data_IF_488652278626
#
_entry.id   IF_488652278626
#
_cell.length_a   1.000
_cell.length_b   1.000
_cell.length_c   1.000
_cell.angle_alpha   90.00
_cell.angle_beta   90.00
_cell.angle_gamma   90.00
#
_symmetry.space_group_name_H-M   'P 1'
#
loop_
_entity.id
_entity.type
_entity.pdbx_description
1 polymer ?
#
# COMPACT_ATOMS: atom_id res chain seq x y z
N UNK A 1 -12.76 -19.74 -7.92
CA UNK A 1 -12.79 -19.01 -9.19
C UNK A 1 -13.89 -18.25 -8.35
N UNK A 2 -14.18 -17.01 -8.37
CA UNK A 2 -15.43 -16.11 -7.90
C UNK A 2 -15.50 -14.87 -9.14
N UNK A 3 -16.72 -14.67 -9.75
CA UNK A 3 -16.96 -13.76 -10.96
C UNK A 3 -18.07 -12.38 -10.25
N UNK A 4 -17.48 -11.51 -10.47
CA UNK A 4 -18.14 -10.35 -10.27
C UNK A 4 -18.28 -9.52 -11.49
N UNK A 5 -19.59 -8.75 -11.29
CA UNK A 5 -20.40 -8.16 -13.15
C UNK A 5 -21.24 -7.04 -12.30
N UNK A 6 -20.33 -5.95 -12.68
CA UNK A 6 -20.84 -4.36 -12.46
C UNK A 6 -21.23 -4.25 -13.41
N UNK A 7 -22.66 -3.81 -13.40
CA UNK A 7 -23.61 -3.35 -14.26
C UNK A 7 -23.42 -1.75 -14.32
N UNK A 8 -24.06 -1.07 -15.57
CA UNK A 8 -24.01 0.74 -15.52
C UNK A 8 -23.04 0.97 -14.88
N UNK A 9 -21.68 0.49 -15.48
CA UNK A 9 -20.09 1.32 -15.26
C UNK A 9 -20.46 2.49 -16.16
N UNK A 10 -20.25 3.58 -15.79
CA UNK A 10 -19.58 5.00 -16.28
C UNK A 10 -18.55 4.65 -17.33
N UNK A 11 -18.99 5.13 -18.44
CA UNK A 11 -17.55 4.88 -20.01
C UNK A 11 -16.57 5.65 -19.20
N UNK A 12 -16.54 6.71 -18.79
CA UNK A 12 -15.16 7.58 -18.54
C UNK A 12 -14.27 6.86 -17.40
N UNK A 13 -15.54 6.07 -16.36
CA UNK A 13 -14.80 5.17 -15.14
C UNK A 13 -14.27 3.70 -16.59
N UNK A 14 -14.47 3.57 -17.05
CA UNK A 14 -14.58 1.87 -17.55
C UNK A 14 -12.74 2.92 -18.42
N UNK A 15 -13.53 4.28 -19.50
CA UNK A 15 -11.53 4.07 -19.71
C UNK A 15 -10.64 4.64 -19.38
N UNK A 16 -11.04 5.84 -18.26
CA UNK A 16 -9.74 5.26 -17.10
C UNK A 16 -9.38 4.32 -16.37
N UNK A 17 -9.99 3.45 -15.71
CA UNK A 17 -9.40 2.16 -16.03
C UNK A 17 -8.27 1.24 -17.14
N UNK A 18 -8.89 1.64 -18.08
CA UNK A 18 -7.84 0.79 -19.48
C UNK A 18 -6.69 1.74 -19.39
N UNK A 19 -6.78 3.12 -19.00
CA UNK A 19 -5.82 3.68 -19.28
C UNK A 19 -4.59 3.47 -17.86
N UNK A 20 -5.50 3.17 -16.88
CA UNK A 20 -4.48 2.87 -15.57
C UNK A 20 -4.09 1.46 -16.01
N UNK A 21 -4.37 0.55 -16.47
CA UNK A 21 -3.79 -0.38 -16.78
C UNK A 21 -2.70 -0.52 -17.66
N UNK A 22 -2.76 0.32 -19.00
CA UNK A 22 -1.87 0.19 -19.86
C UNK A 22 -0.67 0.55 -19.24
N UNK A 23 -1.15 2.11 -18.17
CA UNK A 23 0.53 2.62 -17.35
C UNK A 23 1.10 1.64 -16.37
N UNK A 24 0.26 0.85 -15.75
CA UNK A 24 0.71 -0.88 -15.31
C UNK A 24 1.38 -1.50 -16.13
N UNK A 25 1.25 -1.56 -17.46
CA UNK A 25 1.46 -2.83 -17.82
C UNK A 25 0.90 -4.37 -17.54
N UNK A 26 -0.52 -4.05 -17.41
CA UNK A 26 -1.33 -5.02 -17.02
C UNK A 26 -2.74 -4.97 -17.64
N UNK A 27 -3.65 -5.96 -17.87
CA UNK A 27 -4.82 -6.37 -18.55
C UNK A 27 -5.74 -5.09 -17.83
N UNK A 28 -6.83 -4.94 -18.11
CA UNK A 28 -7.96 -3.78 -17.16
C UNK A 28 -8.31 -4.95 -16.33
N UNK A 29 -8.62 -6.31 -16.63
CA UNK A 29 -9.10 -7.15 -15.42
C UNK A 29 -8.09 -7.26 -13.94
N UNK A 30 -7.38 -7.73 -13.87
CA UNK A 30 -6.13 -7.49 -13.36
C UNK A 30 -5.63 -6.02 -12.38
N UNK A 31 -5.98 -5.09 -13.28
CA UNK A 31 -6.27 -3.63 -12.78
C UNK A 31 -7.34 -3.76 -11.61
N UNK A 32 -8.75 -4.20 -11.76
CA UNK A 32 -10.00 -4.01 -11.40
C UNK A 32 -9.61 -4.81 -9.85
N UNK A 33 -9.55 -6.24 -10.34
CA UNK A 33 -8.99 -7.25 -9.20
C UNK A 33 -7.92 -6.52 -7.82
N UNK A 34 -6.72 -5.66 -8.79
CA UNK A 34 -6.11 -5.32 -8.06
C UNK A 34 -6.33 -3.95 -7.30
N UNK A 35 -7.75 -3.29 -7.82
CA UNK A 35 -8.14 -2.42 -7.00
C UNK A 35 -8.80 -2.36 -6.25
N UNK A 36 -9.84 -3.53 -5.90
CA UNK A 36 -10.73 -4.23 -5.19
C UNK A 36 -10.20 -4.95 -4.03
N UNK A 37 -8.75 -5.10 -4.29
CA UNK A 37 -8.18 -6.38 -3.48
C UNK A 37 -7.82 -4.99 -2.60
N UNK A 38 -6.69 -3.80 -3.15
CA UNK A 38 -6.05 -3.00 -2.23
C UNK A 38 -7.76 -1.96 -1.26
N UNK A 39 -8.27 -2.17 -2.01
CA UNK A 39 -9.86 -1.62 -1.56
C UNK A 39 -10.84 -2.09 -0.29
N UNK A 40 -10.58 -3.54 -0.40
CA UNK A 40 -11.03 -4.22 0.60
C UNK A 40 -10.29 -4.96 1.72
N UNK A 41 -8.68 -4.95 1.09
CA UNK A 41 -7.73 -6.03 2.56
C UNK A 41 -7.52 -4.65 2.72
N UNK A 42 -6.73 -3.80 2.28
CA UNK A 42 -6.35 -2.05 2.98
C UNK A 42 -6.47 -2.25 4.76
N UNK A 43 -7.91 -2.42 4.92
CA UNK A 43 -8.79 -1.90 5.78
C UNK A 43 -8.32 -3.13 6.86
N UNK A 44 -7.82 -4.51 6.49
CA UNK A 44 -7.76 -5.42 7.38
C UNK A 44 -6.52 -5.13 8.20
N UNK A 45 -5.31 -4.39 7.54
CA UNK A 45 -4.33 -3.62 7.86
C UNK A 45 -4.86 -2.55 8.55
N UNK A 46 -5.68 -3.14 9.81
CA UNK A 46 -5.63 -1.76 11.09
C UNK A 46 -3.84 -0.95 10.86
N UNK A 47 -4.08 0.10 10.81
CA UNK A 47 -2.86 0.89 9.96
C UNK A 47 -2.19 1.07 11.85
N UNK A 48 -1.45 0.10 11.76
CA UNK A 48 -0.76 0.01 13.03
C UNK A 48 0.40 1.29 12.88
N UNK A 49 -0.19 1.97 13.91
CA UNK A 49 0.52 3.10 13.63
C UNK A 49 2.40 3.36 13.47
N UNK A 50 2.43 4.17 12.59
CA UNK A 50 4.28 3.94 12.04
C UNK A 50 5.05 4.27 13.59
N UNK A 51 4.53 4.74 14.55
CA UNK A 51 5.22 4.43 15.43
C UNK A 51 5.39 3.03 16.11
N UNK A 52 4.02 2.37 16.53
CA UNK A 52 3.79 1.26 16.82
C UNK A 52 4.92 0.20 16.06
N UNK A 53 4.80 -0.10 14.46
CA UNK A 53 5.46 -0.88 13.93
C UNK A 53 7.12 -0.59 14.40
N UNK A 54 7.55 0.75 14.31
CA UNK A 54 8.92 0.82 14.57
C UNK A 54 9.27 0.58 15.96
N UNK A 55 8.77 0.14 17.03
CA UNK A 55 8.86 0.28 18.43
C UNK A 55 8.66 -1.26 18.44
N UNK A 56 8.21 -1.76 17.82
CA UNK A 56 7.94 -3.47 17.84
C UNK A 56 9.30 -3.80 16.86
N UNK A 57 9.58 -3.66 15.97
CA UNK A 57 10.93 -4.03 15.41
C UNK A 57 11.70 -3.99 16.13
N UNK A 58 12.20 -3.10 17.21
CA UNK A 58 13.33 -2.20 17.65
C UNK A 58 13.34 -2.94 19.01
N UNK A 59 11.70 -3.48 19.54
CA UNK A 59 12.15 -3.66 20.96
C UNK A 59 12.78 -4.62 21.54
N UNK A 60 13.56 -5.29 20.91
CA UNK A 60 14.65 -6.25 21.43
C UNK A 60 16.11 -5.77 21.18
N UNK A 61 16.04 -4.52 20.31
CA UNK A 61 17.64 -4.30 19.57
C UNK A 61 18.31 -3.50 20.50
N UNK A 62 18.25 -3.37 22.25
CA UNK A 62 18.75 -2.85 23.25
C UNK A 62 19.24 -1.01 22.88
N UNK A 63 18.46 -0.15 22.35
CA UNK A 63 18.67 1.10 21.61
C UNK A 63 18.68 2.32 22.67
N UNK A 64 19.62 2.01 23.65
CA UNK A 64 19.41 2.78 24.93
C UNK A 64 21.22 3.57 25.09
N UNK A 65 21.71 3.90 23.52
CA UNK A 65 22.51 4.72 23.14
C UNK A 65 21.65 5.74 22.49
N UNK A 66 22.61 7.13 23.13
CA UNK A 66 21.78 8.56 22.86
C UNK A 66 21.93 8.44 21.24
N UNK A 67 21.31 9.09 20.43
CA UNK A 67 20.91 9.32 19.44
C UNK A 67 21.75 10.44 19.04
N UNK A 68 23.37 10.27 18.45
CA UNK A 68 23.94 10.98 17.83
C UNK A 68 23.99 11.54 16.47
N UNK A 69 24.10 13.40 16.79
CA UNK A 69 23.61 13.68 15.53
C UNK A 69 25.00 13.41 14.69
N UNK A 70 24.30 13.33 13.33
CA UNK A 70 25.70 13.09 12.25
C UNK A 70 26.90 13.93 12.18
N UNK A 71 26.78 15.24 12.97
CA UNK A 71 27.89 16.23 12.53
C UNK A 71 28.66 15.57 13.71
N UNK A 72 28.45 14.86 14.77
CA UNK A 72 29.06 14.71 16.05
C UNK A 72 30.12 13.43 16.54
N UNK A 73 29.21 12.65 14.90
CA UNK A 73 29.99 11.42 14.68
C UNK A 73 31.73 11.62 14.17
N UNK A 74 31.82 12.79 13.64
CA UNK A 74 33.08 12.94 12.55
C UNK A 74 34.14 13.47 13.59
N UNK A 75 34.01 13.39 14.59
CA UNK A 75 35.38 14.03 15.69
C UNK A 75 35.68 12.69 16.48
#
# INVERSE_FOLDING_TARGET
MAQLIVRNLDDDVKERLQQRARRHGRSTEEEVRTILRHAVLADDRADVPLGTRLAGRFAGAGLTAELLEPSDAAR
#
